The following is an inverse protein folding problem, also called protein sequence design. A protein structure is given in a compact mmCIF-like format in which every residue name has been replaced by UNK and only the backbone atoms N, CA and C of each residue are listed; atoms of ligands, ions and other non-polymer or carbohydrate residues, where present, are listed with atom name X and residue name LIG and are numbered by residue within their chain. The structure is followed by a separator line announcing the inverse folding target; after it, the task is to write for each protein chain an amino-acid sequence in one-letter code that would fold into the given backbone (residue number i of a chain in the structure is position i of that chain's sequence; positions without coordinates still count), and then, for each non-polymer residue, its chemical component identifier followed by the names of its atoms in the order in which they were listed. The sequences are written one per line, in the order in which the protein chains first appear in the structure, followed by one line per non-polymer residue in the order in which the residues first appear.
data_IF_352965971826
#
_entry.id   IF_352965971826
#
_cell.length_a   1.000
_cell.length_b   1.000
_cell.length_c   1.000
_cell.angle_alpha   90.00
_cell.angle_beta   90.00
_cell.angle_gamma   90.00
#
_symmetry.space_group_name_H-M   'P 1'
#
loop_
_entity.id
_entity.type
_entity.pdbx_description
1 polymer ?
#
# COMPACT_ATOMS: atom_id res chain seq x y z
N UNK A 1 5.75 1.77 20.29
CA UNK A 1 6.45 1.07 18.86
C UNK A 1 6.07 2.33 17.80
N UNK A 2 6.84 2.81 17.21
CA UNK A 2 6.49 2.83 15.59
C UNK A 2 6.09 1.49 14.90
N UNK A 3 4.88 1.51 14.07
CA UNK A 3 4.40 0.52 13.59
C UNK A 3 4.13 1.50 12.42
N UNK A 4 5.12 0.84 11.21
CA UNK A 4 5.47 1.57 10.05
C UNK A 4 4.65 0.67 8.64
N UNK A 5 3.60 1.44 8.08
CA UNK A 5 3.17 0.06 6.79
C UNK A 5 3.91 1.04 5.92
N UNK A 6 4.25 -0.09 4.86
CA UNK A 6 4.71 0.18 3.64
C UNK A 6 3.66 -0.04 2.76
N UNK A 7 3.15 0.09 2.19
CA UNK A 7 2.13 -0.15 0.97
C UNK A 7 2.60 0.37 -0.39
N UNK A 8 2.61 -0.44 -1.83
CA UNK A 8 3.19 0.21 -2.72
C UNK A 8 1.89 0.08 -4.15
N UNK A 9 1.73 0.90 -4.90
CA UNK A 9 0.40 0.64 -5.75
C UNK A 9 0.89 0.85 -7.08
N UNK A 10 0.56 -0.74 -7.92
CA UNK A 10 1.11 -0.94 -9.24
C UNK A 10 0.11 -0.54 -10.27
N UNK A 11 0.33 0.12 -11.46
CA UNK A 11 -0.78 0.19 -12.33
C UNK A 11 -0.04 0.54 -13.77
N UNK A 12 -0.87 -0.07 -14.72
CA UNK A 12 -0.59 0.57 -16.00
C UNK A 12 -1.70 0.48 -16.52
N UNK A 13 -2.08 1.93 -17.24
CA UNK A 13 -3.92 1.88 -17.51
C UNK A 13 -3.68 0.68 -18.57
N UNK A 14 -4.93 0.98 -19.33
CA UNK A 14 -5.58 0.06 -20.63
C UNK A 14 -5.48 0.29 -21.44
N UNK A 15 -4.71 -0.35 -22.54
CA UNK A 15 -4.17 0.22 -23.86
C UNK A 15 -2.61 0.88 -23.51
N UNK A 16 -1.94 0.92 -23.04
CA UNK A 16 -0.75 1.04 -22.48
C UNK A 16 0.16 -0.15 -23.69
N UNK A 17 1.32 0.54 -23.97
CA UNK A 17 2.15 -0.26 -25.02
C UNK A 17 2.97 -1.49 -24.05
N UNK A 18 2.94 -2.75 -24.23
CA UNK A 18 3.52 -3.91 -23.90
C UNK A 18 4.95 -3.37 -23.50
N UNK A 19 5.91 -2.47 -24.14
CA UNK A 19 7.15 -2.20 -24.10
C UNK A 19 7.38 -1.23 -22.77
N UNK A 20 5.96 -0.54 -22.35
CA UNK A 20 6.14 0.00 -21.48
C UNK A 20 5.86 -0.70 -20.29
N UNK A 21 5.00 -1.20 -20.45
CA UNK A 21 4.88 -2.45 -18.71
C UNK A 21 5.38 -3.06 -18.81
N UNK A 22 6.97 -3.65 -19.53
CA UNK A 22 7.84 -5.00 -19.45
C UNK A 22 9.17 -3.72 -18.51
N UNK A 23 9.36 -2.80 -19.56
CA UNK A 23 10.11 -1.27 -18.70
C UNK A 23 10.11 -1.34 -17.73
N UNK A 24 8.57 -0.89 -16.96
CA UNK A 24 8.01 -1.03 -15.51
C UNK A 24 8.06 -2.03 -15.17
N UNK A 25 8.01 -3.54 -15.23
CA UNK A 25 8.11 -4.68 -14.69
C UNK A 25 9.74 -5.04 -14.15
N UNK A 26 10.69 -4.64 -15.33
CA UNK A 26 12.27 -4.78 -15.56
C UNK A 26 12.66 -3.49 -14.31
N UNK A 27 12.41 -2.61 -14.16
CA UNK A 27 13.08 -1.33 -13.80
C UNK A 27 12.31 -1.25 -12.39
N UNK A 28 11.08 -1.63 -11.62
CA UNK A 28 10.56 -1.16 -10.77
C UNK A 28 9.62 -2.12 -10.12
N UNK A 29 8.81 -3.32 -10.28
CA UNK A 29 7.78 -4.47 -10.36
C UNK A 29 8.79 -5.02 -9.52
N UNK A 30 9.77 -5.91 -10.36
CA UNK A 30 10.57 -7.32 -10.38
C UNK A 30 11.57 -6.84 -9.07
N UNK A 31 12.64 -6.31 -9.41
CA UNK A 31 13.63 -5.29 -8.49
C UNK A 31 12.99 -5.00 -7.43
N UNK A 32 12.09 -4.28 -7.10
CA UNK A 32 11.23 -4.38 -5.47
C UNK A 32 10.77 -5.35 -5.00
N UNK A 33 10.45 -6.12 -5.46
CA UNK A 33 9.80 -7.45 -4.62
C UNK A 33 10.63 -8.52 -4.35
N UNK A 34 11.83 -8.22 -5.58
CA UNK A 34 13.00 -9.13 -4.95
C UNK A 34 13.66 -8.72 -3.99
N UNK A 35 14.06 -7.48 -4.21
CA UNK A 35 14.99 -7.02 -3.05
C UNK A 35 14.46 -7.23 -1.49
N UNK A 36 13.01 -6.95 -1.30
CA UNK A 36 11.87 -6.72 -0.10
C UNK A 36 11.92 -8.34 0.32
N UNK A 37 12.05 -9.12 -0.71
CA UNK A 37 12.31 -10.51 -0.35
C UNK A 37 13.09 -11.36 0.52
N UNK A 38 14.72 -10.41 0.41
CA UNK A 38 16.16 -10.57 0.96
C UNK A 38 15.60 -10.31 2.70
N UNK A 39 14.58 -9.67 2.68
CA UNK A 39 14.28 -9.53 4.04
C UNK A 39 13.17 -9.76 5.30
N UNK A 40 13.28 -11.14 5.87
CA UNK A 40 12.17 -11.82 6.14
C UNK A 40 11.16 -11.29 6.77
N UNK A 41 11.77 -9.89 7.88
CA UNK A 41 11.22 -9.55 8.89
C UNK A 41 10.04 -8.21 8.34
N UNK A 42 10.41 -7.57 7.07
CA UNK A 42 9.54 -6.64 6.73
C UNK A 42 8.28 -7.59 6.00
N UNK A 43 7.42 -6.35 6.28
CA UNK A 43 6.01 -7.13 5.95
C UNK A 43 5.48 -5.53 5.26
N UNK A 44 4.44 -5.79 4.06
CA UNK A 44 4.23 -4.74 3.38
C UNK A 44 2.91 -5.29 2.88
N UNK A 45 2.09 -3.80 2.35
CA UNK A 45 1.24 -4.02 1.45
C UNK A 45 1.28 -3.60 -0.39
N UNK A 46 0.65 -4.76 -1.25
CA UNK A 46 1.40 -4.78 -2.36
C UNK A 46 -0.52 -4.81 -3.13
N UNK A 47 -0.88 -3.68 -4.22
CA UNK A 47 -1.83 -3.20 -4.64
C UNK A 47 -1.80 -3.51 -6.70
N UNK A 48 -2.13 -4.60 -6.67
CA UNK A 48 -1.68 -4.63 -8.62
C UNK A 48 -3.23 -4.73 -9.03
N UNK A 49 -3.14 -3.27 -9.70
CA UNK A 49 -4.46 -3.40 -10.75
C UNK A 49 -4.60 -4.70 -11.61
N UNK A 50 -6.21 -5.34 -11.71
CA UNK A 50 -6.35 -6.80 -12.02
C UNK A 50 -5.70 -6.74 -13.58
N UNK A 51 -5.35 -5.77 -14.43
CA UNK A 51 -5.16 -5.57 -16.43
C UNK A 51 -3.28 -6.06 -16.13
N UNK A 52 -2.75 -5.20 -14.98
CA UNK A 52 -1.42 -5.77 -14.81
C UNK A 52 -1.18 -7.16 -14.20
N UNK A 53 -2.14 -7.62 -13.37
CA UNK A 53 -1.88 -9.12 -13.08
C UNK A 53 -2.34 -9.95 -14.54
N UNK A 54 -3.01 -9.70 -15.56
CA UNK A 54 -3.51 -10.20 -16.59
C UNK A 54 -2.45 -9.99 -17.58
N UNK A 55 -1.39 -9.02 -17.60
CA UNK A 55 -0.29 -8.74 -17.89
C UNK A 55 0.75 -10.29 -17.61
N UNK A 56 0.86 -10.36 -16.28
CA UNK A 56 2.29 -10.86 -15.54
C UNK A 56 1.67 -12.19 -15.95
N UNK A 57 0.52 -12.54 -15.67
CA UNK A 57 0.17 -13.95 -15.63
C UNK A 57 0.74 -14.40 -17.56
N UNK A 58 0.31 -13.42 -18.22
CA UNK A 58 1.06 -14.26 -19.92
C UNK A 58 2.50 -13.99 -20.17
N UNK A 59 3.00 -13.27 -19.37
CA UNK A 59 4.49 -12.84 -19.85
C UNK A 59 5.30 -13.18 -18.71
N UNK A 60 5.09 -13.01 -17.24
CA UNK A 60 6.07 -13.17 -16.50
C UNK A 60 5.39 -14.52 -15.35
N UNK A 61 4.57 -15.63 -15.03
CA UNK A 61 4.06 -15.93 -14.74
C UNK A 61 5.12 -16.53 -13.40
N UNK A 62 6.65 -16.33 -13.33
CA UNK A 62 7.12 -16.63 -12.36
C UNK A 62 7.48 -15.40 -11.21
N UNK A 63 6.85 -14.37 -11.89
CA UNK A 63 6.28 -13.12 -10.76
C UNK A 63 5.31 -13.33 -10.21
N UNK A 64 4.28 -13.98 -10.85
CA UNK A 64 2.94 -13.95 -9.61
C UNK A 64 3.63 -15.16 -8.89
N UNK A 65 4.38 -16.13 -8.90
CA UNK A 65 4.98 -16.80 -8.10
C UNK A 65 5.88 -16.57 -6.82
N UNK A 66 6.48 -15.55 -7.20
CA UNK A 66 7.31 -14.59 -6.20
C UNK A 66 6.43 -13.69 -5.61
N UNK A 67 5.50 -13.23 -6.04
CA UNK A 67 4.26 -12.41 -5.12
C UNK A 67 3.64 -13.49 -4.05
N UNK A 68 3.16 -14.61 -4.82
CA UNK A 68 2.31 -15.80 -4.06
C UNK A 68 3.45 -16.52 -2.99
N UNK A 69 4.84 -16.93 -3.07
CA UNK A 69 5.69 -16.93 -2.01
C UNK A 69 5.75 -15.47 -0.56
N UNK A 70 5.82 -14.49 -1.02
CA UNK A 70 5.91 -12.99 -0.04
C UNK A 70 4.34 -13.58 0.67
N UNK A 71 2.98 -13.82 0.34
CA UNK A 71 1.64 -13.61 0.87
C UNK A 71 1.46 -15.41 1.32
N UNK A 72 2.10 -16.36 0.92
CA UNK A 72 1.78 -17.78 1.77
C UNK A 72 3.20 -17.73 2.86
N UNK A 73 4.03 -17.02 2.93
CA UNK A 73 5.23 -16.01 3.86
C UNK A 73 4.43 -15.59 5.46
N UNK A 74 3.42 -14.80 4.74
CA UNK A 74 2.72 -13.80 5.44
C UNK A 74 3.62 -12.93 6.01
N UNK A 75 4.30 -12.37 4.77
CA UNK A 75 5.05 -11.36 4.31
C UNK A 75 4.54 -9.69 3.81
N UNK A 76 3.99 -10.37 2.88
CA UNK A 76 3.40 -9.18 1.77
C UNK A 76 1.67 -9.66 1.96
N UNK A 77 0.70 -8.52 2.28
CA UNK A 77 -0.95 -8.77 2.06
C UNK A 77 -0.97 -7.48 0.21
N UNK A 78 -1.69 -8.45 -0.15
CA UNK A 78 -2.38 -8.36 -1.66
C UNK A 78 -3.51 -7.49 -1.61
N UNK A 79 -3.24 -6.31 -1.53
CA UNK A 79 -4.78 -4.77 -0.92
C UNK A 79 -5.22 -4.86 -2.65
N UNK A 80 -6.74 -4.95 -2.50
CA UNK A 80 -7.64 -4.84 -3.44
C UNK A 80 -7.35 -3.32 -4.36
N UNK A 81 -8.91 -3.21 -4.94
CA UNK A 81 -9.03 -2.12 -5.71
C UNK A 81 -9.85 -2.20 -7.09
N UNK A 82 -10.26 -1.19 -7.84
CA UNK A 82 -11.44 -1.66 -8.93
C UNK A 82 -9.88 -2.43 -10.13
N UNK A 83 -10.93 -3.53 -10.27
CA UNK A 83 -9.62 -4.28 -11.50
C UNK A 83 -9.39 -2.77 -12.67
N UNK A 84 -9.76 -2.67 -13.09
CA UNK A 84 -9.63 -1.53 -14.32
C UNK A 84 -9.12 -0.21 -13.78
N UNK A 85 -8.61 -0.24 -12.25
CA UNK A 85 -8.73 1.16 -11.87
C UNK A 85 -9.38 2.46 -12.18
N UNK A 86 -10.55 2.35 -11.83
CA UNK A 86 -11.66 3.62 -11.60
C UNK A 86 -11.38 4.20 -10.60
N UNK A 87 -11.74 5.44 -10.73
CA UNK A 87 -12.73 6.36 -10.05
C UNK A 87 -13.69 5.85 -8.96
N UNK A 88 -13.87 5.21 -8.54
CA UNK A 88 -14.94 4.41 -7.58
C UNK A 88 -16.10 5.67 -7.43
N UNK A 89 -16.04 6.90 -7.19
CA UNK A 89 -16.93 7.88 -7.04
C UNK A 89 -17.85 8.05 -8.21
N UNK A 90 -17.04 8.03 -9.10
CA UNK A 90 -17.84 8.06 -10.75
C UNK A 90 -18.66 7.20 -11.01
N UNK A 91 -18.44 6.00 -10.10
CA UNK A 91 -19.43 4.71 -10.83
C UNK A 91 -20.76 4.29 -9.87
N UNK A 92 -21.61 4.05 -10.84
CA UNK A 92 -22.64 3.23 -9.75
C UNK A 92 -22.28 2.44 -9.08
N UNK A 93 -23.38 2.42 -8.22
CA UNK A 93 -22.96 1.28 -7.54
C UNK A 93 -22.67 -0.25 -7.69
N UNK A 94 -23.76 -1.09 -8.68
CA UNK A 94 -23.25 -2.33 -9.28
C UNK A 94 -22.44 -2.57 -9.65
N UNK A 95 -21.30 -1.16 -10.39
CA UNK A 95 -20.54 -1.16 -11.02
C UNK A 95 -19.03 -0.98 -10.28
N UNK A 96 -19.00 -0.54 -9.19
CA UNK A 96 -17.86 -0.77 -7.57
C UNK A 96 -18.01 -1.88 -7.40
N UNK A 97 -19.05 -2.63 -6.79
CA UNK A 97 -19.16 -3.56 -6.88
C UNK A 97 -18.15 -4.91 -7.54
N UNK A 98 -18.77 -4.48 -8.80
CA UNK A 98 -18.53 -5.49 -10.04
C UNK A 98 -16.82 -5.25 -9.75
N UNK A 99 -16.58 -4.61 -10.06
CA UNK A 99 -14.81 -3.62 -10.16
C UNK A 99 -14.03 -4.33 -9.41
N UNK A 100 -14.32 -4.13 -8.07
CA UNK A 100 -13.75 -4.53 -6.39
C UNK A 100 -14.31 -6.32 -6.41
N UNK A 101 -15.36 -6.64 -6.39
CA UNK A 101 -15.28 -8.45 -6.39
C UNK A 101 -14.75 -9.06 -7.45
N UNK A 102 -14.43 -8.68 -9.16
CA UNK A 102 -13.48 -9.43 -9.83
C UNK A 102 -12.06 -9.27 -9.34
N UNK A 103 -11.20 -8.47 -8.93
CA UNK A 103 -10.01 -8.33 -8.44
C UNK A 103 -9.83 -8.95 -7.31
N UNK A 104 -10.87 -9.51 -6.13
CA UNK A 104 -10.87 -9.76 -5.01
C UNK A 104 -11.03 -11.27 -5.40
N UNK A 105 -11.55 -11.85 -6.39
CA UNK A 105 -12.03 -13.34 -6.87
C UNK A 105 -10.42 -13.89 -8.01
N UNK A 106 -9.79 -12.89 -8.76
CA UNK A 106 -8.25 -13.05 -8.99
C UNK A 106 -7.58 -12.81 -7.87
N UNK A 107 -7.36 -12.23 -7.12
CA UNK A 107 -6.93 -12.44 -6.26
C UNK A 107 -6.29 -13.80 -5.43
N UNK A 108 -7.73 -14.17 -4.90
CA UNK A 108 -7.87 -15.51 -3.94
C UNK A 108 -7.68 -16.49 -5.26
N UNK A 109 -8.36 -16.23 -6.52
CA UNK A 109 -7.98 -18.18 -7.15
C UNK A 109 -6.07 -17.56 -7.20
N UNK A 110 -5.66 -16.68 -7.56
CA UNK A 110 -4.28 -16.92 -8.27
C UNK A 110 -3.04 -17.24 -7.08
N UNK A 111 -3.33 -16.15 -5.76
CA UNK A 111 -2.94 -16.29 -4.33
C UNK A 111 -3.56 -16.94 -3.14
N UNK A 112 -4.29 -17.40 -3.06
CA UNK A 112 -5.07 -18.54 -1.87
C UNK A 112 -5.98 -17.15 -0.61
N UNK A 113 -5.68 -15.68 -1.36
CA UNK A 113 -5.37 -14.68 -0.41
C UNK A 113 -6.48 -14.03 -0.40
N UNK A 114 -7.29 -13.65 0.70
CA UNK A 114 -8.83 -12.92 0.61
C UNK A 114 -8.40 -11.30 0.95
N UNK A 115 -8.19 -10.39 0.25
CA UNK A 115 -7.98 -8.73 0.75
C UNK A 115 -8.83 -8.50 1.66
N UNK A 116 -8.20 -7.48 2.37
CA UNK A 116 -9.18 -6.85 3.50
C UNK A 116 -8.60 -5.57 3.03
N UNK A 117 -8.11 -5.03 2.37
CA UNK A 117 -8.05 -3.46 2.09
C UNK A 117 -8.27 -3.29 0.43
N UNK A 118 -8.62 -1.82 0.69
CA UNK A 118 -8.48 -1.18 -0.77
C UNK A 118 -7.74 -0.23 -1.03
N UNK A 119 -7.02 -0.10 -2.16
CA UNK A 119 -6.29 0.97 -2.92
C UNK A 119 -7.72 1.75 -3.59
N UNK A 120 -7.76 2.77 -3.32
CA UNK A 120 -8.85 4.03 -3.84
C UNK A 120 -8.02 4.82 -4.75
N UNK A 121 -8.75 4.45 -6.10
CA UNK A 121 -8.44 5.14 -7.24
C UNK A 121 -7.82 6.67 -7.43
N UNK A 122 -6.84 7.18 -7.73
CA UNK A 122 -6.82 8.61 -7.51
C UNK A 122 -7.01 9.22 -5.57
N UNK A 123 -7.19 8.68 -5.09
CA UNK A 123 -7.69 8.86 -3.48
C UNK A 123 -9.26 9.42 -3.43
N UNK A 124 -10.13 9.13 -4.66
CA UNK A 124 -11.24 10.20 -4.03
C UNK A 124 -12.12 9.98 -3.76
N UNK A 125 -12.56 10.48 -2.73
CA UNK A 125 -13.76 9.96 -1.18
C UNK A 125 -14.87 10.22 -1.64
N UNK A 126 -15.74 9.83 -1.23
CA UNK A 126 -17.03 10.19 -0.86
C UNK A 126 -17.41 9.05 0.34
N UNK A 127 -18.51 10.05 1.25
CA UNK A 127 -18.96 9.45 2.29
C UNK A 127 -19.56 7.84 2.10
N UNK A 128 -20.38 7.44 0.92
CA UNK A 128 -20.77 6.46 0.73
C UNK A 128 -19.76 5.07 0.18
N UNK A 129 -18.55 5.44 -0.19
CA UNK A 129 -17.63 4.15 0.00
C UNK A 129 -17.57 3.32 1.13
N UNK A 130 -17.35 3.70 2.65
CA UNK A 130 -17.48 2.63 3.37
C UNK A 130 -18.59 1.61 3.39
N UNK A 131 -19.92 1.91 2.76
CA UNK A 131 -20.64 1.07 3.04
C UNK A 131 -20.46 -0.08 1.33
N UNK A 132 -20.36 0.75 0.26
CA UNK A 132 -19.69 -0.27 -0.79
C UNK A 132 -18.62 -1.08 -0.25
N UNK A 133 -17.25 -0.74 0.35
CA UNK A 133 -16.26 -1.72 0.72
C UNK A 133 -16.64 -2.80 1.56
N UNK A 134 -17.42 -2.40 2.30
CA UNK A 134 -17.89 -2.91 3.15
C UNK A 134 -18.30 -4.55 2.80
N UNK A 135 -19.98 -4.12 1.76
CA UNK A 135 -20.60 -5.12 0.82
C UNK A 135 -19.54 -5.95 0.22
N UNK A 136 -18.46 -5.44 -0.33
CA UNK A 136 -17.17 -6.48 -0.71
C UNK A 136 -16.20 -7.16 -0.34
N UNK A 137 -16.27 -7.04 1.45
CA UNK A 137 -15.88 -7.78 2.14
C UNK A 137 -14.70 -6.86 2.54
N UNK A 138 -14.30 -5.70 2.36
CA UNK A 138 -12.91 -4.66 2.96
C UNK A 138 -13.44 -4.48 4.15
N UNK A 139 -12.41 -4.16 4.98
CA UNK A 139 -12.15 -3.48 5.98
C UNK A 139 -11.65 -2.03 6.09
N UNK A 140 -10.45 -1.85 5.12
CA UNK A 140 -10.01 -0.62 5.09
C UNK A 140 -9.75 -0.13 3.92
N UNK A 141 -9.18 1.07 3.81
CA UNK A 141 -8.82 2.14 2.79
C UNK A 141 -7.37 2.79 3.36
N UNK A 142 -6.93 3.38 2.08
CA UNK A 142 -5.57 4.37 2.10
C UNK A 142 -6.12 5.82 1.92
N UNK A 143 -6.40 6.69 2.78
CA UNK A 143 -6.63 8.47 2.29
C UNK A 143 -5.30 8.97 2.28
N UNK A 144 -5.05 10.35 1.56
CA UNK A 144 -4.15 11.34 1.68
C UNK A 144 -4.66 11.99 3.32
N UNK A 145 -3.35 12.28 3.87
CA UNK A 145 -3.35 13.08 5.07
C UNK A 145 -3.92 14.49 5.05
N UNK A 146 -4.40 15.27 4.22
CA UNK A 146 -4.74 16.18 3.58
C UNK A 146 -6.47 15.41 3.33
N UNK A 147 -6.92 14.59 3.36
CA UNK A 147 -8.47 14.44 3.81
C UNK A 147 -9.11 14.50 5.23
N UNK A 148 -8.01 14.29 6.21
CA UNK A 148 -8.44 14.41 7.42
C UNK A 148 -8.39 15.67 7.97
N UNK A 149 -6.90 16.13 7.27
CA UNK A 149 -6.90 17.79 7.90
C UNK A 149 -8.53 18.82 7.50
N UNK A 150 -8.92 18.50 6.00
CA UNK A 150 -10.42 18.81 5.58
C UNK A 150 -11.60 18.54 6.44
N UNK A 151 -11.07 17.22 7.52
CA UNK A 151 -11.87 17.27 8.19
C UNK A 151 -12.28 17.76 9.92
N UNK A 152 -10.77 18.36 9.71
CA UNK A 152 -10.31 19.23 10.97
C UNK A 152 -9.15 18.88 11.68
N UNK A 153 -8.92 17.61 11.32
CA UNK A 153 -7.44 17.22 12.19
C UNK A 153 -6.46 17.83 11.90
N UNK A 154 -5.32 17.80 12.73
CA UNK A 154 -4.22 18.20 12.78
C UNK A 154 -2.81 17.73 12.63
N UNK A 155 -1.92 17.56 12.02
CA UNK A 155 -0.77 16.56 11.53
C UNK A 155 -0.21 15.75 12.81
N UNK A 156 -0.20 16.34 14.38
CA UNK A 156 0.02 15.43 15.48
C UNK A 156 -0.92 14.42 15.69
N UNK A 157 -2.03 14.21 14.93
CA UNK A 157 -3.40 13.28 15.67
C UNK A 157 -3.27 12.43 14.61
N UNK A 158 -2.57 12.65 13.34
CA UNK A 158 -2.70 11.56 11.91
C UNK A 158 -1.34 10.50 12.84
N UNK A 159 -1.25 9.92 13.36
CA UNK A 159 -0.78 9.13 13.68
C UNK A 159 -0.74 7.53 14.00
N UNK A 160 -2.15 7.62 13.57
CA UNK A 160 -3.07 6.04 14.35
C UNK A 160 -4.20 6.19 12.64
N UNK A 161 -4.13 4.44 12.76
CA UNK A 161 -5.55 4.83 11.75
C UNK A 161 -6.64 5.24 12.18
N UNK A 162 -7.99 5.50 11.49
CA UNK A 162 -9.19 6.32 11.92
C UNK A 162 -10.61 5.40 11.40
N UNK A 163 -11.72 5.65 12.32
CA UNK A 163 -12.57 4.59 11.57
C UNK A 163 -13.78 5.79 11.16
N UNK A 164 -14.41 5.23 9.95
CA UNK A 164 -15.41 6.23 9.47
C UNK A 164 -16.76 4.69 9.33
N UNK A 165 -17.93 5.49 8.96
CA UNK A 165 -18.73 4.76 8.28
C UNK A 165 -19.74 5.29 7.60
N UNK A 166 -20.93 4.35 6.86
CA UNK A 166 -22.07 4.52 6.09
C UNK A 166 -23.18 3.71 6.26
N UNK A 167 -24.14 3.87 6.60
CA UNK A 167 -25.27 2.93 6.92
C UNK A 167 -24.73 2.05 7.95
N UNK A 168 -24.43 2.42 9.20
CA UNK A 168 -23.61 1.51 10.12
C UNK A 168 -22.49 0.44 9.74
N UNK A 169 -22.16 0.77 8.50
CA UNK A 169 -20.96 0.05 8.06
C UNK A 169 -19.43 0.74 8.42
N UNK A 170 -18.99 0.27 9.56
CA UNK A 170 -18.11 0.91 9.65
C UNK A 170 -16.84 0.72 8.53
N UNK A 171 -15.47 0.98 8.60
CA UNK A 171 -14.39 1.28 7.34
C UNK A 171 -13.38 2.04 8.42
N UNK A 172 -12.24 0.92 8.49
CA UNK A 172 -11.16 1.85 8.89
C UNK A 172 -10.44 2.62 7.64
N UNK A 173 -9.56 3.87 8.04
CA UNK A 173 -9.06 4.52 7.07
C UNK A 173 -7.65 4.90 7.91
N UNK A 174 -6.81 4.40 6.69
CA UNK A 174 -5.16 4.57 7.16
C UNK A 174 -4.64 6.09 6.06
N UNK A 175 -4.44 7.04 7.06
CA UNK A 175 -3.91 8.57 7.13
C UNK A 175 -2.52 8.19 6.05
N UNK A 176 -2.27 8.11 4.85
CA UNK A 176 -0.95 8.13 4.15
C UNK A 176 -0.45 9.40 4.43
N UNK A 177 0.59 9.30 5.02
CA UNK A 177 2.37 10.29 5.60
C UNK A 177 2.52 11.07 4.55
N UNK A 178 2.31 12.11 4.15
CA UNK A 178 2.87 13.19 2.84
C UNK A 178 4.59 13.29 3.15
N UNK A 179 4.85 13.38 4.41
CA UNK A 179 6.36 13.41 4.60
C UNK A 179 6.78 12.55 3.46
N UNK A 180 6.59 11.34 4.43
CA UNK A 180 7.09 9.63 3.98
C UNK A 180 6.88 9.63 2.09
N UNK A 181 6.05 10.08 1.85
CA UNK A 181 5.34 10.39 0.27
C UNK A 181 6.59 11.32 -0.57
N UNK A 182 7.54 11.87 0.26
CA UNK A 182 8.04 13.63 -0.84
C UNK A 182 10.01 12.37 -0.55
N UNK A 183 9.86 12.01 1.12
CA UNK A 183 11.26 11.33 1.06
C UNK A 183 11.82 10.05 1.01
N UNK A 184 10.87 8.87 0.58
CA UNK A 184 10.79 7.83 0.27
C UNK A 184 10.72 7.98 -1.64
N UNK A 185 11.16 7.27 -2.34
CA UNK A 185 12.60 7.01 -1.91
C UNK A 185 14.01 8.14 -2.83
N UNK A 186 13.60 9.35 -2.42
CA UNK A 186 14.46 10.60 -2.93
C UNK A 186 15.23 11.25 -2.30
N UNK A 187 15.38 11.09 -0.83
CA UNK A 187 16.10 11.76 0.48
C UNK A 187 17.17 10.51 0.70
N UNK A 188 18.01 10.74 1.19
CA UNK A 188 18.42 9.54 2.15
C UNK A 188 17.57 8.81 2.86
N UNK A 189 17.76 7.65 3.34
CA UNK A 189 16.96 6.82 3.75
C UNK A 189 16.66 6.49 5.63
N UNK A 190 18.08 7.42 5.80
CA UNK A 190 18.18 7.88 7.30
C UNK A 190 17.23 9.37 7.69
N UNK A 191 16.82 9.90 6.32
CA UNK A 191 15.60 10.86 6.98
C UNK A 191 14.68 10.44 7.18
N UNK A 192 14.04 9.58 7.06
CA UNK A 192 13.23 8.51 7.12
C UNK A 192 12.79 7.81 8.52
N UNK A 193 14.11 7.72 8.86
CA UNK A 193 14.42 6.91 9.63
C UNK A 193 14.57 8.42 11.07
N UNK A 194 15.41 9.41 10.78
CA UNK A 194 15.08 10.13 11.62
C UNK A 194 13.66 10.83 12.13
N UNK A 195 12.44 10.63 11.17
CA UNK A 195 11.38 11.55 10.89
C UNK A 195 11.10 10.60 11.99
N UNK A 196 10.49 9.28 11.71
CA UNK A 196 10.19 7.80 12.36
C UNK A 196 10.53 8.11 14.12
N UNK A 197 11.56 8.13 14.06
CA UNK A 197 12.32 8.34 15.39
C UNK A 197 11.69 9.85 16.24
N UNK A 198 11.27 10.62 15.45
CA UNK A 198 10.53 11.90 16.60
C UNK A 198 9.61 11.27 16.69
N UNK A 199 8.84 10.68 15.99
CA UNK A 199 7.28 10.58 16.48
C UNK A 199 7.46 9.32 17.42
N UNK A 200 9.14 8.76 17.96
CA UNK A 200 8.84 7.81 18.75
C UNK A 200 8.72 8.29 20.48
N UNK A 201 7.67 7.54 20.91
CA UNK A 201 7.89 8.23 22.52
C UNK A 201 7.49 6.99 23.24
N UNK A 202 7.72 6.22 24.33
CA UNK A 202 7.78 5.59 25.46
C UNK A 202 6.40 5.52 25.85
N UNK A 203 6.18 4.53 25.76
CA UNK A 203 4.88 3.45 25.85
C UNK A 203 3.39 4.62 25.14
N UNK A 204 3.95 4.58 23.86
CA UNK A 204 2.50 5.39 23.33
C UNK A 204 3.35 4.25 21.52
N UNK A 205 2.48 3.76 21.53
CA UNK A 205 2.22 2.81 19.70
C UNK A 205 1.62 4.13 18.74
N UNK A 206 2.27 3.74 17.48
CA UNK A 206 2.22 4.87 16.69
C UNK A 206 2.14 4.19 15.32
N UNK A 207 1.13 5.14 14.46
CA UNK A 207 0.79 3.90 12.99
C UNK A 207 1.21 5.18 11.92
N UNK A 208 2.48 4.76 11.53
CA UNK A 208 2.71 5.98 10.31
C UNK A 208 2.91 4.98 9.02
N UNK A 209 2.35 5.68 7.76
CA UNK A 209 1.79 4.94 6.43
C UNK A 209 2.21 5.80 5.63
N UNK A 210 3.41 4.63 4.90
CA UNK A 210 3.88 4.71 3.23
C UNK A 210 3.01 3.86 2.29
N UNK A 211 2.30 5.05 1.67
CA UNK A 211 1.52 4.28 0.35
C UNK A 211 1.34 4.76 -0.72
N UNK A 212 2.12 4.18 -1.87
CA UNK A 212 2.48 5.46 -3.14
C UNK A 212 2.51 4.54 -4.17
N UNK A 213 2.92 5.36 -5.25
CA UNK A 213 3.27 4.39 -6.51
C UNK A 213 4.57 3.42 -6.55
N UNK A 214 4.31 2.53 -6.47
CA UNK A 214 5.72 1.42 -7.29
C UNK A 214 6.61 1.64 -8.20
N UNK A 215 6.01 2.27 -9.04
CA UNK A 215 6.70 2.92 -10.39
C UNK A 215 7.66 3.86 -10.12
N UNK A 216 8.03 4.96 -8.64
CA UNK A 216 8.21 5.50 -8.45
C UNK A 216 9.39 4.93 -7.70
N UNK A 217 10.06 3.52 -7.62
CA UNK A 217 10.99 2.72 -7.11
C UNK A 217 12.14 2.24 -8.23
N UNK A 218 11.66 2.84 -9.47
CA UNK A 218 12.30 2.38 -10.43
C UNK A 218 11.87 3.09 -11.73
N UNK A 219 11.19 3.15 -11.95
CA UNK A 219 10.41 3.54 -13.39
C UNK A 219 10.19 4.84 -13.39
N UNK A 220 10.25 5.82 -13.08
CA UNK A 220 10.80 7.20 -13.17
C UNK A 220 11.99 7.79 -13.18
N UNK A 221 12.58 8.63 -14.02
CA UNK A 221 13.47 9.04 -14.66
C UNK A 221 14.36 8.80 -13.15
N UNK A 222 15.84 8.29 -13.38
CA UNK A 222 16.91 8.54 -12.22
C UNK A 222 16.94 7.40 -11.49
N UNK A 223 15.34 6.86 -11.12
CA UNK A 223 15.06 5.93 -9.66
C UNK A 223 15.56 4.76 -9.87
N UNK A 224 15.39 4.14 -10.44
CA UNK A 224 16.28 2.27 -11.01
C UNK A 224 17.52 2.81 -10.57
N UNK A 225 18.51 3.78 -10.95
CA UNK A 225 20.06 3.91 -10.72
C UNK A 225 19.99 4.23 -9.47
N UNK A 226 18.97 4.93 -8.34
CA UNK A 226 19.17 5.87 -6.98
C UNK A 226 18.69 5.08 -6.41
N UNK A 227 18.01 4.26 -6.58
CA UNK A 227 16.92 2.98 -5.58
C UNK A 227 17.91 1.83 -5.32
N UNK A 228 18.35 1.15 -6.77
CA UNK A 228 19.08 -0.05 -6.93
C UNK A 228 20.30 -0.29 -6.73
N UNK A 229 21.03 0.27 -7.77
CA UNK A 229 22.57 0.61 -8.27
C UNK A 229 23.45 1.42 -6.74
N UNK A 230 22.34 2.99 -6.79
CA UNK A 230 22.96 3.44 -5.14
C UNK A 230 22.42 3.09 -4.08
N UNK A 231 22.28 1.80 -4.44
CA UNK A 231 21.65 1.22 -3.11
C UNK A 231 20.79 1.63 -2.06
N UNK A 232 19.90 2.35 -2.38
CA UNK A 232 18.85 3.21 -1.15
C UNK A 232 17.95 1.72 -0.94
N UNK A 233 17.44 1.60 -1.10
CA UNK A 233 16.20 0.37 -0.59
C UNK A 233 16.75 -0.99 0.31
N UNK A 234 18.02 -1.13 -0.12
CA UNK A 234 18.92 -1.60 0.32
C UNK A 234 19.83 -1.21 1.86
N UNK A 235 19.95 -0.04 1.57
CA UNK A 235 20.05 1.12 2.89
C UNK A 235 18.92 1.29 4.00
N UNK A 236 17.43 1.41 3.23
CA UNK A 236 16.54 1.60 3.86
C UNK A 236 16.47 0.03 4.91
N UNK A 237 16.42 -0.85 4.07
CA UNK A 237 15.94 -2.09 5.07
C UNK A 237 16.72 -2.68 5.66
N UNK A 238 18.13 -2.42 5.69
CA UNK A 238 19.34 -2.56 6.83
C UNK A 238 18.86 -1.48 7.90
N UNK A 239 18.23 -0.17 7.52
CA UNK A 239 18.01 0.43 8.63
C UNK A 239 16.98 0.42 9.40
N UNK A 240 15.81 -0.04 8.89
CA UNK A 240 14.65 -0.56 9.36
C UNK A 240 15.05 -1.71 10.56
N UNK A 241 16.00 -2.61 10.12
CA UNK A 241 16.65 -3.92 10.60
C UNK A 241 17.31 -3.46 12.22
N UNK A 242 18.31 -2.29 11.87
CA UNK A 242 19.11 -1.97 12.74
C UNK A 242 18.33 -1.15 13.69
N UNK A 243 17.06 -0.68 13.49
CA UNK A 243 16.13 -0.05 14.72
C UNK A 243 14.93 -1.01 15.17
N UNK A 244 14.84 -2.42 14.65
CA UNK A 244 13.70 -3.38 15.74
C UNK A 244 13.62 -3.13 16.16
N UNK A 245 14.23 -2.42 17.77
CA UNK A 245 13.85 -2.62 18.72
C UNK A 245 12.60 -1.05 19.13
N UNK A 246 12.42 -0.44 18.63
CA UNK A 246 11.61 0.60 18.31
C UNK A 246 10.57 0.90 16.87
N UNK A 247 10.83 0.75 15.65
CA UNK A 247 10.33 0.36 14.54
C UNK A 247 9.82 -1.17 14.19
N UNK A 248 8.54 -1.49 13.91
CA UNK A 248 8.51 -2.57 12.88
C UNK A 248 7.58 -2.50 11.92
N UNK A 249 7.40 -3.23 11.29
CA UNK A 249 6.87 -3.63 9.90
C UNK A 249 5.62 -4.21 10.02
N UNK A 250 4.40 -3.25 9.12
CA UNK A 250 3.11 -4.13 9.78
C UNK A 250 2.44 -4.21 8.44
N UNK A 251 1.72 -5.46 8.21
CA UNK A 251 0.79 -5.42 6.56
C UNK A 251 -0.14 -4.80 7.23
N UNK A 252 -1.09 -3.97 6.37
CA UNK A 252 -2.06 -2.95 6.48
C UNK A 252 -3.46 -3.40 7.35
N UNK A 253 -3.70 -4.41 7.05
CA UNK A 253 -4.79 -5.50 8.02
C UNK A 253 -4.10 -5.70 9.44
N UNK A 254 -2.89 -6.04 9.52
CA UNK A 254 -2.08 -6.29 10.60
C UNK A 254 -2.43 -5.06 11.54
N UNK A 255 -2.24 -3.58 11.22
CA UNK A 255 -2.06 -3.15 12.41
C UNK A 255 -3.56 -2.40 12.72
N UNK A 256 -4.53 -3.27 12.02
CA UNK A 256 -6.24 -3.49 12.45
C UNK A 256 -6.23 -4.17 13.58
N UNK A 257 -5.66 -5.33 13.55
CA UNK A 257 -5.96 -6.37 14.36
C UNK A 257 -4.95 -5.94 15.87
N UNK A 258 -3.58 -5.28 15.18
CA UNK A 258 -3.00 -5.29 16.67
C UNK A 258 -2.89 -3.97 17.29
N UNK A 259 -2.95 -2.84 16.40
CA UNK A 259 -3.60 -1.56 17.03
C UNK A 259 -5.11 -0.84 17.30
N UNK A 260 -5.18 -0.28 18.25
CA UNK A 260 -6.58 0.17 18.57
C UNK A 260 -6.55 1.94 17.49
N UNK A 261 -7.80 2.16 17.05
CA UNK A 261 -7.98 3.50 16.61
C UNK A 261 -7.66 4.66 17.42
N UNK A 262 -7.27 5.44 16.32
CA UNK A 262 -7.15 6.70 17.11
C UNK A 262 -7.94 7.62 17.59
N UNK A 263 -9.15 7.13 16.52
CA UNK A 263 -10.61 7.96 16.63
C UNK A 263 -11.47 7.29 15.73
N UNK A 264 -12.69 8.24 15.76
CA UNK A 264 -13.86 8.15 14.75
C UNK A 264 -13.94 9.47 14.13
N UNK A 265 -14.05 9.73 12.60
CA UNK A 265 -14.50 10.74 11.80
C UNK A 265 -16.01 10.68 11.81
#
# INVERSE_FOLDING_TARGET
MVSLILAFHNHQPVGNFDWVIEDAYATSYLPLMTMLSEYPDIRFGQHYTGILLDWFAKNHPDFLELIGRGVRDGRVELVSGGYYEPVLAMLPERDRQAQITRLNRRIERDFGAHPRGMWLAERVWEPSLPATLNDAGLAYTFLDDTHFKHAGLVESELTGYFLTEDQGQPLAVLPIDKRLRYTMPFEPPETTIEYLHSLHHKGHDRLVVFADDGEKFGTWPGTFESVYAGGWLRRFCELLKANADWIRTLRPNDALTQLRPAGRL
#
